data_IF_964754577148
#
_entry.id   IF_964754577148
#
_cell.length_a   1.000
_cell.length_b   1.000
_cell.length_c   1.000
_cell.angle_alpha   90.00
_cell.angle_beta   90.00
_cell.angle_gamma   90.00
#
_symmetry.space_group_name_H-M   'P 1'
#
loop_
_entity.id
_entity.type
_entity.pdbx_description
1 polymer ?
#
# COMPACT_ATOMS: atom_id res chain seq x y z
N UNK A 1 -37.29 45.74 30.76
CA UNK A 1 -36.86 45.19 29.84
C UNK A 1 -35.79 44.28 30.11
N UNK A 2 -36.22 42.99 31.49
CA UNK A 2 -34.86 42.41 31.03
C UNK A 2 -35.57 40.86 31.03
N UNK A 3 -36.19 40.12 30.13
CA UNK A 3 -36.40 39.17 29.71
C UNK A 3 -35.52 38.03 28.49
N UNK A 4 -34.56 39.16 27.66
CA UNK A 4 -34.60 38.53 26.80
C UNK A 4 -32.89 37.88 26.71
N UNK A 5 -32.50 38.10 27.92
CA UNK A 5 -30.92 38.20 28.27
C UNK A 5 -30.59 36.57 28.33
N UNK A 6 -31.69 35.86 28.70
CA UNK A 6 -31.75 33.98 29.43
C UNK A 6 -31.55 32.95 28.31
N UNK A 7 -31.81 33.63 27.16
CA UNK A 7 -31.63 32.55 25.82
C UNK A 7 -30.53 32.08 24.75
N UNK A 8 -29.70 33.05 24.92
CA UNK A 8 -28.53 33.88 24.39
C UNK A 8 -26.95 32.69 24.67
N UNK A 9 -27.42 32.04 26.16
CA UNK A 9 -26.27 31.12 26.84
C UNK A 9 -26.34 29.73 26.40
N UNK A 10 -27.37 28.88 25.75
CA UNK A 10 -27.28 27.54 25.50
C UNK A 10 -27.01 27.08 23.79
N UNK A 11 -27.14 28.21 22.95
CA UNK A 11 -26.73 27.81 21.34
C UNK A 11 -25.59 28.08 21.18
N UNK A 12 -24.15 27.87 21.91
CA UNK A 12 -22.50 27.52 22.01
C UNK A 12 -22.08 26.62 22.44
N UNK A 13 -22.70 25.22 22.22
CA UNK A 13 -22.47 24.06 22.43
C UNK A 13 -22.87 23.03 21.52
N UNK A 14 -23.07 23.02 20.12
CA UNK A 14 -23.34 22.46 18.65
C UNK A 14 -21.73 22.85 18.51
N UNK A 15 -21.16 21.47 18.06
CA UNK A 15 -19.98 21.08 17.40
C UNK A 15 -18.69 20.73 18.13
N UNK A 16 -18.99 20.11 19.17
CA UNK A 16 -17.51 19.35 19.28
C UNK A 16 -17.86 17.87 19.26
N UNK A 17 -18.93 17.24 18.71
CA UNK A 17 -18.78 15.91 18.14
C UNK A 17 -17.79 15.73 17.41
N UNK A 18 -16.35 15.44 18.23
CA UNK A 18 -15.37 15.13 17.05
C UNK A 18 -16.14 13.54 17.05
N UNK A 19 -16.86 13.83 15.64
CA UNK A 19 -17.24 12.22 15.26
C UNK A 19 -16.48 10.76 15.87
N UNK A 20 -16.93 9.92 16.54
CA UNK A 20 -16.64 8.49 16.79
C UNK A 20 -16.48 8.07 15.60
N UNK A 21 -16.09 8.75 14.06
CA UNK A 21 -16.07 8.38 12.90
C UNK A 21 -14.51 8.47 12.29
N UNK A 22 -14.27 7.06 11.69
CA UNK A 22 -12.73 7.32 10.87
C UNK A 22 -12.67 8.42 10.11
N UNK A 23 -11.66 9.25 10.33
CA UNK A 23 -11.43 10.00 9.55
C UNK A 23 -11.29 10.10 7.80
N UNK A 24 -11.45 10.80 7.02
CA UNK A 24 -11.62 11.11 5.58
C UNK A 24 -10.53 10.51 4.94
N UNK A 25 -9.65 10.79 5.38
CA UNK A 25 -8.33 10.78 4.82
C UNK A 25 -7.62 9.33 4.83
N UNK A 26 -8.23 8.81 6.87
CA UNK A 26 -8.05 7.73 6.62
C UNK A 26 -8.70 6.58 5.79
N UNK A 27 -10.10 6.73 5.58
CA UNK A 27 -10.76 6.19 4.78
C UNK A 27 -9.93 5.90 3.49
N UNK A 28 -9.73 7.09 2.96
CA UNK A 28 -8.94 7.12 1.44
C UNK A 28 -7.76 6.27 1.20
N UNK A 29 -6.94 6.07 2.30
CA UNK A 29 -5.81 5.33 2.21
C UNK A 29 -5.90 3.51 2.22
N UNK A 30 -6.97 3.48 3.32
CA UNK A 30 -7.54 1.98 3.56
C UNK A 30 -8.36 1.90 2.23
N UNK A 31 -9.39 2.53 1.76
CA UNK A 31 -9.65 2.03 0.52
C UNK A 31 -8.53 1.79 -0.61
N UNK A 32 -7.78 2.08 -0.74
CA UNK A 32 -6.51 2.16 -1.58
C UNK A 32 -5.69 1.12 -1.12
N UNK A 33 -5.42 0.75 -0.07
CA UNK A 33 -4.43 -0.43 0.30
C UNK A 33 -5.25 -1.83 0.44
N UNK A 34 -6.83 -1.78 0.74
CA UNK A 34 -7.74 -2.71 0.37
C UNK A 34 -7.98 -3.21 -1.47
N UNK A 35 -8.08 -2.36 -2.31
CA UNK A 35 -7.87 -2.51 -3.68
C UNK A 35 -6.62 -3.22 -4.09
N UNK A 36 -5.50 -2.78 -3.45
CA UNK A 36 -4.05 -3.34 -3.43
C UNK A 36 -4.58 -5.11 -2.87
N UNK A 37 -4.66 -5.20 -1.58
CA UNK A 37 -4.95 -6.46 -1.50
C UNK A 37 -5.83 -7.20 -2.15
N UNK A 38 -7.14 -6.58 -2.90
CA UNK A 38 -7.76 -7.37 -3.43
C UNK A 38 -7.64 -7.98 -4.83
N UNK A 39 -6.26 -7.24 -5.04
CA UNK A 39 -5.72 -7.70 -6.85
C UNK A 39 -6.43 -7.53 -7.81
N UNK A 40 -7.81 -6.78 -7.75
CA UNK A 40 -9.00 -6.58 -8.35
C UNK A 40 -8.52 -5.75 -9.86
N UNK A 41 -7.03 -5.10 -9.48
CA UNK A 41 -7.00 -4.21 -10.82
C UNK A 41 -6.08 -5.21 -11.63
N UNK A 42 -5.53 -6.42 -11.32
CA UNK A 42 -5.08 -7.71 -11.99
C UNK A 42 -6.29 -9.19 -12.53
N UNK A 43 -6.95 -8.64 -12.12
CA UNK A 43 -8.27 -9.60 -12.74
C UNK A 43 -8.47 -9.67 -13.93
N UNK A 44 -8.26 -8.48 -14.58
CA UNK A 44 -8.86 -8.50 -16.05
C UNK A 44 -7.76 -8.33 -17.03
N UNK A 45 -6.46 -8.52 -17.18
CA UNK A 45 -5.12 -8.28 -17.11
C UNK A 45 -4.82 -9.75 -18.01
N UNK A 46 -4.25 -9.44 -19.17
CA UNK A 46 -3.63 -10.73 -20.02
C UNK A 46 -2.30 -11.42 -19.65
N UNK A 47 -1.61 -9.86 -18.89
CA UNK A 47 -0.40 -9.91 -18.22
C UNK A 47 -0.15 -11.19 -17.25
N UNK A 48 0.58 -12.19 -16.92
CA UNK A 48 0.87 -13.03 -16.36
C UNK A 48 2.08 -12.34 -15.51
N UNK A 49 2.50 -11.75 -15.67
CA UNK A 49 3.62 -11.31 -14.85
C UNK A 49 3.26 -10.46 -13.77
N UNK A 50 2.55 -9.33 -14.06
CA UNK A 50 1.33 -8.62 -13.11
C UNK A 50 0.90 -9.68 -12.43
N UNK A 51 -0.14 -10.40 -12.83
CA UNK A 51 -0.99 -11.61 -12.19
C UNK A 51 -0.07 -11.92 -11.14
N UNK A 52 1.67 -12.85 -11.35
CA UNK A 52 2.13 -13.32 -10.35
C UNK A 52 2.56 -12.42 -9.06
N UNK A 53 3.02 -11.41 -9.59
CA UNK A 53 3.24 -10.44 -8.42
C UNK A 53 2.42 -9.50 -7.82
N UNK A 54 0.95 -9.63 -8.16
CA UNK A 54 -0.16 -9.01 -7.56
C UNK A 54 -0.20 -10.30 -6.46
N UNK A 55 -0.32 -11.47 -7.03
CA UNK A 55 -0.59 -12.67 -5.31
C UNK A 55 0.32 -12.31 -4.48
N UNK A 56 1.49 -12.08 -4.43
CA UNK A 56 2.63 -11.80 -3.36
C UNK A 56 1.92 -10.37 -2.43
N UNK A 57 1.57 -9.58 -3.84
CA UNK A 57 0.94 -8.46 -2.95
C UNK A 57 -0.10 -8.32 -1.97
N UNK A 58 -0.98 -9.16 -2.48
CA UNK A 58 -2.50 -9.00 -1.97
C UNK A 58 -2.13 -10.26 -0.55
N UNK A 59 -0.99 -10.71 -0.17
CA UNK A 59 -0.33 -11.00 1.27
C UNK A 59 0.27 -9.98 1.94
N UNK A 60 0.02 -8.89 1.78
CA UNK A 60 0.20 -7.70 2.56
C UNK A 60 -0.90 -7.85 3.76
N UNK A 61 -0.60 -7.32 4.58
CA UNK A 61 -1.11 -7.16 5.59
C UNK A 61 -0.87 -5.71 6.29
N UNK A 62 -1.93 -4.50 6.73
CA UNK A 62 -1.48 -3.30 7.58
C UNK A 62 -2.07 -2.85 8.59
N UNK A 63 -1.30 -2.33 9.64
CA UNK A 63 -2.62 -1.78 10.98
C UNK A 63 -2.51 -0.47 10.38
N UNK A 64 -3.55 0.35 10.57
CA UNK A 64 -3.04 1.92 11.06
C UNK A 64 -2.59 2.06 12.67
N UNK A 65 -1.97 2.80 12.78
CA UNK A 65 -1.87 2.49 14.46
C UNK A 65 -1.86 4.24 14.85
N UNK A 66 -2.34 4.98 14.01
CA UNK A 66 -2.51 6.89 14.71
C UNK A 66 -2.97 7.42 13.31
N UNK A 67 -3.73 8.40 13.44
CA UNK A 67 -4.35 9.49 11.93
C UNK A 67 -4.42 10.45 12.84
N UNK A 68 -3.75 11.60 12.32
CA UNK A 68 -4.10 13.06 12.30
C UNK A 68 -3.79 14.00 11.47
N UNK A 69 -5.21 14.53 11.36
CA UNK A 69 -6.04 15.12 10.25
C UNK A 69 -5.93 16.60 10.61
N UNK A 70 -5.22 17.20 10.02
CA UNK A 70 -5.05 19.08 9.80
C UNK A 70 -5.66 19.85 9.14
N UNK A 71 -6.74 20.32 8.71
CA UNK A 71 -7.36 20.92 7.26
C UNK A 71 -7.12 19.91 6.36
N UNK A 72 -6.29 20.29 5.20
CA UNK A 72 -6.10 19.83 4.08
C UNK A 72 -4.93 18.49 3.80
N UNK A 73 -4.19 18.42 5.19
CA UNK A 73 -3.40 18.05 5.22
C UNK A 73 -3.62 16.72 6.44
N UNK A 74 -3.18 15.36 6.05
CA UNK A 74 -3.22 14.09 7.30
C UNK A 74 -2.20 13.38 6.98
N UNK A 75 -1.69 12.81 8.49
CA UNK A 75 -0.46 12.10 8.83
C UNK A 75 -0.92 10.62 9.08
N UNK A 76 -0.59 9.61 8.71
CA UNK A 76 -1.28 8.48 8.92
C UNK A 76 0.21 7.30 9.25
N UNK A 77 0.30 7.50 10.37
CA UNK A 77 1.05 5.97 10.87
C UNK A 77 0.73 4.64 10.50
N UNK A 78 1.32 3.63 9.96
CA UNK A 78 0.62 3.08 9.49
C UNK A 78 1.86 1.79 9.75
N UNK A 79 1.57 0.49 10.31
CA UNK A 79 2.64 -0.78 10.65
C UNK A 79 2.00 -1.82 8.82
N UNK A 80 3.04 -1.94 8.24
CA UNK A 80 3.20 -2.80 7.52
C UNK A 80 3.28 -4.20 7.76
N UNK A 81 3.13 -5.38 7.23
CA UNK A 81 4.04 -6.78 7.34
C UNK A 81 3.59 -6.92 5.41
N UNK A 82 4.91 -7.13 4.66
CA UNK A 82 4.49 -7.62 3.36
C UNK A 82 5.41 -8.34 3.16
N UNK A 83 5.38 -9.26 1.94
CA UNK A 83 6.58 -10.17 1.39
C UNK A 83 7.57 -9.32 1.06
N UNK A 84 8.99 -10.25 1.52
CA UNK A 84 10.04 -9.66 1.48
C UNK A 84 10.54 -10.21 0.17
N UNK A 85 10.34 -9.57 -1.20
CA UNK A 85 10.01 -9.43 -2.29
C UNK A 85 11.87 -9.41 -2.62
N UNK A 86 12.45 -8.49 -1.78
CA UNK A 86 13.72 -7.68 -2.11
C UNK A 86 14.79 -8.98 -1.82
N UNK A 87 13.80 -10.04 -0.76
CA UNK A 87 15.16 -10.88 -0.32
C UNK A 87 15.09 -11.72 -1.41
N UNK A 88 14.38 -12.34 -2.43
CA UNK A 88 14.11 -13.07 -2.68
C UNK A 88 15.16 -12.84 -4.31
N UNK A 89 15.41 -11.78 -4.63
CA UNK A 89 15.66 -10.98 -6.00
C UNK A 89 17.13 -11.95 -6.57
N UNK A 90 18.05 -11.99 -5.42
CA UNK A 90 19.22 -12.74 -5.30
C UNK A 90 19.05 -14.03 -6.59
N UNK A 91 17.92 -14.94 -5.62
CA UNK A 91 17.59 -16.48 -6.22
C UNK A 91 16.78 -15.99 -7.49
N UNK A 92 15.90 -15.27 -7.70
CA UNK A 92 15.72 -14.91 -8.92
C UNK A 92 16.50 -15.17 -10.02
N UNK A 93 17.90 -13.82 -9.81
CA UNK A 93 18.95 -13.36 -10.68
C UNK A 93 19.90 -14.41 -11.14
N UNK A 94 19.70 -15.66 -9.91
CA UNK A 94 20.33 -17.19 -10.17
C UNK A 94 20.03 -18.08 -11.50
N UNK A 95 18.30 -17.36 -10.95
CA UNK A 95 17.47 -18.83 -11.90
C UNK A 95 17.65 -18.27 -13.19
N UNK A 96 17.69 -16.59 -13.54
CA UNK A 96 17.99 -16.29 -15.16
C UNK A 96 19.35 -16.25 -15.04
N UNK A 97 20.05 -16.17 -14.33
CA UNK A 97 21.96 -16.35 -15.10
C UNK A 97 21.85 -17.44 -16.19
N UNK A 98 21.18 -18.50 -16.25
CA UNK A 98 21.56 -19.56 -17.34
C UNK A 98 21.08 -19.16 -18.76
N UNK A 99 20.10 -18.42 -18.68
CA UNK A 99 19.23 -17.77 -19.83
C UNK A 99 20.22 -16.62 -20.28
N UNK A 100 20.85 -15.92 -19.63
CA UNK A 100 21.88 -15.07 -20.25
C UNK A 100 22.67 -14.77 -20.86
N UNK A 101 23.34 -16.19 -20.52
CA UNK A 101 24.50 -16.65 -21.46
C UNK A 101 23.70 -17.37 -22.23
N UNK A 102 22.73 -18.07 -22.36
CA UNK A 102 22.35 -18.89 -23.21
C UNK A 102 21.86 -18.81 -24.91
N UNK A 103 21.34 -17.45 -24.96
CA UNK A 103 20.99 -16.60 -26.04
C UNK A 103 19.32 -16.09 -25.95
N UNK A 104 18.53 -16.90 -24.73
CA UNK A 104 17.55 -17.22 -24.68
C UNK A 104 16.75 -16.10 -25.13
N UNK A 105 15.33 -16.13 -25.59
CA UNK A 105 14.83 -15.33 -26.13
C UNK A 105 13.70 -14.55 -25.01
N UNK A 106 13.50 -13.61 -25.04
CA UNK A 106 12.22 -12.55 -24.16
C UNK A 106 11.19 -13.90 -23.19
N UNK A 107 10.28 -14.56 -24.07
CA UNK A 107 9.16 -15.51 -23.96
C UNK A 107 10.06 -16.50 -22.85
N UNK A 108 11.18 -17.31 -22.93
CA UNK A 108 11.88 -18.36 -22.00
C UNK A 108 12.31 -17.55 -20.52
N UNK A 109 12.91 -15.95 -20.88
CA UNK A 109 13.09 -14.94 -19.55
C UNK A 109 12.09 -14.72 -19.22
N UNK A 110 10.55 -14.67 -19.87
CA UNK A 110 9.38 -14.30 -18.88
C UNK A 110 8.76 -15.52 -18.68
N UNK A 111 8.57 -16.77 -19.26
CA UNK A 111 8.80 -17.71 -18.52
C UNK A 111 8.89 -18.13 -17.59
N UNK A 112 10.41 -17.90 -17.00
CA UNK A 112 11.56 -18.17 -15.93
C UNK A 112 10.69 -17.28 -14.79
N UNK A 113 10.34 -16.41 -15.20
CA UNK A 113 9.56 -15.44 -14.34
C UNK A 113 8.65 -15.34 -13.65
N UNK A 114 7.15 -16.08 -14.40
CA UNK A 114 6.38 -16.19 -14.10
C UNK A 114 6.60 -17.25 -13.23
N UNK A 115 6.43 -17.86 -13.35
CA UNK A 115 7.24 -19.77 -12.94
C UNK A 115 7.55 -19.01 -11.41
N UNK A 116 8.95 -18.48 -11.44
CA UNK A 116 9.61 -18.28 -10.06
C UNK A 116 8.20 -17.67 -9.20
N UNK A 117 8.49 -16.54 -9.78
CA UNK A 117 6.76 -15.95 -8.45
C UNK A 117 6.24 -16.24 -8.50
N UNK A 118 5.10 -17.54 -9.51
CA UNK A 118 4.01 -18.03 -8.96
C UNK A 118 4.44 -19.38 -8.04
N UNK A 119 5.66 -19.91 -7.66
CA UNK A 119 6.09 -20.57 -6.88
C UNK A 119 6.48 -19.91 -5.44
N UNK A 120 6.90 -19.01 -5.49
CA UNK A 120 7.00 -17.96 -4.34
C UNK A 120 5.54 -17.48 -3.64
N UNK A 121 4.55 -17.57 -4.28
CA UNK A 121 3.54 -17.20 -4.03
C UNK A 121 2.52 -18.52 -3.35
N UNK A 122 2.92 -19.41 -3.76
CA UNK A 122 2.59 -20.97 -3.60
C UNK A 122 3.62 -21.31 -1.53
N UNK A 123 4.54 -20.85 -1.46
CA UNK A 123 5.63 -20.76 -0.80
C UNK A 123 4.83 -21.21 0.80
N UNK A 124 4.94 -21.56 1.41
CA UNK A 124 4.31 -22.11 2.89
C UNK A 124 5.14 -21.00 4.09
N UNK A 125 6.19 -21.07 3.95
CA UNK A 125 7.64 -20.39 4.65
C UNK A 125 8.04 -18.94 4.29
N UNK A 126 7.26 -18.46 2.89
CA UNK A 126 7.69 -16.78 2.35
C UNK A 126 8.12 -16.18 3.99
N UNK A 127 8.82 -15.25 3.31
CA UNK A 127 9.96 -14.23 4.43
C UNK A 127 8.53 -13.17 4.10
N UNK A 128 8.51 -12.38 5.24
CA UNK A 128 7.88 -11.04 5.17
C UNK A 128 8.44 -10.03 5.97
N UNK A 129 8.38 -8.70 5.86
CA UNK A 129 9.02 -7.42 5.91
C UNK A 129 8.09 -7.13 7.58
N UNK A 130 8.25 -6.40 8.59
CA UNK A 130 7.45 -5.54 9.19
C UNK A 130 8.24 -4.01 9.04
N UNK A 131 7.66 -3.39 9.03
CA UNK A 131 7.81 -1.88 8.63
C UNK A 131 6.91 -0.80 8.96
N UNK A 132 7.20 0.20 9.41
CA UNK A 132 6.45 1.14 10.16
C UNK A 132 6.53 2.27 8.66
N UNK A 133 5.69 2.94 8.49
CA UNK A 133 5.60 3.97 7.51
C UNK A 133 4.50 5.62 8.17
N UNK A 134 4.83 6.64 7.94
CA UNK A 134 4.07 7.42 8.26
C UNK A 134 3.73 7.98 6.63
N UNK A 135 1.95 7.65 6.61
CA UNK A 135 1.51 8.12 5.34
C UNK A 135 1.40 9.42 5.08
N UNK A 136 1.71 10.73 4.62
CA UNK A 136 1.19 12.15 4.35
C UNK A 136 0.34 11.92 3.10
N UNK A 137 -0.69 12.51 3.02
CA UNK A 137 -1.99 12.78 2.77
C UNK A 137 -2.57 14.31 2.42
N UNK A 138 -2.66 14.20 1.44
CA UNK A 138 -3.17 16.19 0.93
C UNK A 138 -4.72 15.81 0.23
N UNK A 139 -5.34 16.82 1.01
CA UNK A 139 -6.92 17.23 0.14
C UNK A 139 -6.83 18.38 -1.17
N UNK A 140 -7.01 17.72 -2.35
CA UNK A 140 -6.86 18.41 -3.62
C UNK A 140 -8.13 17.86 -3.98
N UNK A 141 -9.27 19.23 -4.51
CA UNK A 141 -10.59 19.20 -5.17
C UNK A 141 -10.91 18.42 -4.39
N UNK A 142 -11.43 18.09 -3.15
CA UNK A 142 -12.20 16.93 -2.30
C UNK A 142 -11.92 15.82 -1.94
N UNK A 143 -10.80 15.28 -2.81
CA UNK A 143 -10.22 14.08 -2.72
C UNK A 143 -8.51 14.20 -1.71
N UNK A 144 -8.55 12.96 -1.50
CA UNK A 144 -7.14 12.76 -0.51
C UNK A 144 -6.20 12.05 -1.49
N UNK A 145 -5.53 12.20 -1.47
CA UNK A 145 -4.43 11.97 -2.27
C UNK A 145 -2.94 11.61 -1.46
N UNK A 146 -2.27 10.32 -1.80
CA UNK A 146 -0.92 10.54 -0.81
C UNK A 146 0.54 10.75 -1.55
N UNK A 147 0.98 11.89 -0.62
CA UNK A 147 2.50 12.81 -1.14
C UNK A 147 3.70 11.84 -1.08
N UNK A 148 3.97 11.03 -0.30
CA UNK A 148 5.03 9.96 -0.30
C UNK A 148 4.73 8.26 -1.05
N UNK A 149 4.13 8.60 -2.15
CA UNK A 149 3.70 7.35 -2.57
C UNK A 149 4.89 6.58 -3.36
N UNK A 150 5.65 6.94 -3.41
CA UNK A 150 7.31 6.12 -4.15
C UNK A 150 7.53 5.28 -2.54
N UNK A 151 7.79 5.79 -1.87
CA UNK A 151 7.62 5.29 -0.25
C UNK A 151 6.74 4.30 -0.33
N UNK A 152 5.58 4.74 -0.03
CA UNK A 152 4.54 3.74 0.48
C UNK A 152 4.56 2.37 -0.54
N UNK A 153 4.83 3.05 -2.16
CA UNK A 153 5.24 1.83 -2.78
C UNK A 153 5.95 0.81 -2.88
N UNK A 154 7.28 1.04 -2.56
CA UNK A 154 8.63 0.95 -2.25
C UNK A 154 8.83 -0.61 -0.62
N UNK A 155 7.80 0.30 0.04
CA UNK A 155 7.00 -1.00 1.07
C UNK A 155 6.47 -1.86 0.87
N UNK A 156 5.40 -1.80 0.15
CA UNK A 156 4.03 -2.68 -0.05
C UNK A 156 4.61 -3.76 -1.53
N UNK A 157 5.83 -3.59 -2.37
CA UNK A 157 6.69 -4.43 -3.07
C UNK A 157 7.85 -4.54 -2.52
N UNK A 158 7.87 -4.59 -0.89
CA UNK A 158 8.62 -5.42 -0.31
C UNK A 158 10.40 -4.79 -0.18
N UNK A 159 10.30 -3.83 -0.53
CA UNK A 159 11.86 -3.37 -0.80
C UNK A 159 12.19 -3.10 -1.81
N UNK A 160 11.39 -4.00 -3.16
CA UNK A 160 12.37 -4.16 -4.16
C UNK A 160 12.64 -2.71 -5.23
N UNK A 161 12.89 -1.76 -5.49
CA UNK A 161 13.59 -0.92 -5.90
C UNK A 161 14.88 -0.15 -4.78
N UNK A 162 14.76 -1.16 -4.11
CA UNK A 162 16.38 -0.71 -3.29
C UNK A 162 17.19 -2.07 -4.32
N UNK A 163 16.52 -2.76 -4.85
CA UNK A 163 17.63 -4.19 -5.06
C UNK A 163 17.97 -3.45 -6.91
N UNK A 164 16.53 -2.61 -8.00
CA UNK A 164 17.02 -2.96 -8.90
C UNK A 164 17.19 -1.06 -9.32
N UNK A 165 16.61 0.04 -8.44
CA UNK A 165 17.12 1.14 -8.53
C UNK A 165 17.90 2.27 -7.93
N UNK A 166 18.90 2.51 -8.57
CA UNK A 166 19.08 4.15 -8.18
C UNK A 166 19.79 4.59 -6.74
#
# INVERSE_FOLDING_TARGET
MKKFLKGLLIVGMLFALIGCGTLESQKALESRLKSIQSGKEAENTEDQQLKVIVKLLQKMEYKILKTTEKGNESEIEVQFKVVNIAGYMPDFMRALMPLAFSGASEEAIEAVSIKFFDDLSKAKDISFLEQNLTVYLTKKNGKWEVVNNEELWNIITGNVTKVFGE
#
